data_IF_241246935292
#
_entry.id   IF_241246935292
#
_cell.length_a   1.000
_cell.length_b   1.000
_cell.length_c   1.000
_cell.angle_alpha   90.00
_cell.angle_beta   90.00
_cell.angle_gamma   90.00
#
_symmetry.space_group_name_H-M   'P 1'
#
loop_
_entity.id
_entity.type
_entity.pdbx_description
1 polymer ?
#
# COMPACT_ATOMS: atom_id res chain seq x y z
N UNK A 1 -4.89 11.88 33.74
CA UNK A 1 -3.94 12.57 32.48
C UNK A 1 -4.19 11.25 31.46
N UNK A 2 -4.07 9.79 31.53
CA UNK A 2 -3.46 8.88 30.80
C UNK A 2 -4.35 8.93 29.70
N UNK A 3 -5.51 8.55 30.35
CA UNK A 3 -7.29 8.68 29.70
C UNK A 3 -6.83 9.68 28.57
N UNK A 4 -7.08 10.77 28.29
CA UNK A 4 -7.08 11.42 27.54
C UNK A 4 -6.14 11.77 26.66
N UNK A 5 -4.83 11.44 26.58
CA UNK A 5 -4.07 11.33 25.89
C UNK A 5 -4.06 10.07 25.29
N UNK A 6 -4.72 8.97 25.74
CA UNK A 6 -4.90 7.68 24.62
C UNK A 6 -5.97 7.80 23.77
N UNK A 7 -7.25 8.04 24.31
CA UNK A 7 -8.28 8.70 23.39
C UNK A 7 -7.86 9.67 22.60
N UNK A 8 -7.14 10.52 22.52
CA UNK A 8 -6.73 11.32 21.85
C UNK A 8 -5.92 10.96 20.71
N UNK A 9 -5.52 10.04 20.51
CA UNK A 9 -4.38 8.75 20.08
C UNK A 9 -5.33 8.01 19.07
N UNK A 10 -5.90 7.36 19.94
CA UNK A 10 -7.18 6.75 19.42
C UNK A 10 -7.90 7.67 18.11
N UNK A 11 -8.39 8.19 18.72
CA UNK A 11 -9.19 9.57 17.36
C UNK A 11 -8.32 9.77 16.06
N UNK A 12 -7.39 10.48 17.11
CA UNK A 12 -6.76 10.65 15.56
C UNK A 12 -5.83 9.84 14.56
N UNK A 13 -6.02 8.21 15.16
CA UNK A 13 -5.73 6.77 14.34
C UNK A 13 -7.38 6.77 13.29
N UNK A 14 -8.10 7.00 13.87
CA UNK A 14 -9.65 6.97 13.27
C UNK A 14 -9.38 7.65 12.47
N UNK A 15 -9.10 9.14 12.77
CA UNK A 15 -9.18 9.84 11.45
C UNK A 15 -8.30 9.49 10.32
N UNK A 16 -7.28 8.92 10.75
CA UNK A 16 -5.71 8.43 9.63
C UNK A 16 -6.42 7.25 8.92
N UNK A 17 -6.81 6.30 9.47
CA UNK A 17 -7.56 5.54 8.64
C UNK A 17 -8.80 5.95 7.54
N UNK A 18 -9.79 6.74 7.85
CA UNK A 18 -10.37 7.64 7.07
C UNK A 18 -10.27 7.78 5.85
N UNK A 19 -8.92 9.09 6.24
CA UNK A 19 -8.32 9.63 4.88
C UNK A 19 -7.39 8.69 4.28
N UNK A 20 -6.36 8.00 4.74
CA UNK A 20 -6.09 6.54 3.79
C UNK A 20 -6.81 5.98 3.10
N UNK A 21 -7.95 5.58 3.54
CA UNK A 21 -8.99 4.79 2.88
C UNK A 21 -9.48 5.56 1.71
N UNK A 22 -10.18 7.04 2.01
CA UNK A 22 -10.31 8.02 1.23
C UNK A 22 -9.23 8.50 0.07
N UNK A 23 -8.09 8.75 0.62
CA UNK A 23 -7.28 8.94 -0.58
C UNK A 23 -6.80 8.40 -1.62
N UNK A 24 -6.75 6.62 -1.12
CA UNK A 24 -6.41 5.94 -1.92
C UNK A 24 -7.66 5.24 -3.28
N UNK A 25 -8.85 5.91 -2.44
CA UNK A 25 -9.62 5.34 -3.05
C UNK A 25 -10.42 6.61 -4.33
N UNK A 26 -10.38 7.99 -4.01
CA UNK A 26 -10.71 9.06 -4.55
C UNK A 26 -9.92 10.30 -5.05
N UNK A 27 -8.15 9.71 -4.71
CA UNK A 27 -7.02 11.42 -4.71
C UNK A 27 -7.10 12.04 -3.78
N UNK A 28 -5.97 12.45 -3.40
CA UNK A 28 -5.85 13.09 -2.24
C UNK A 28 -6.34 14.71 -2.58
N UNK A 29 -6.63 15.07 -4.08
CA UNK A 29 -6.94 16.38 -4.21
C UNK A 29 -8.75 16.79 -3.76
N UNK A 30 -9.01 15.33 -4.16
CA UNK A 30 -10.59 15.37 -3.82
C UNK A 30 -11.22 15.24 -2.27
N UNK A 31 -10.28 14.77 -1.88
CA UNK A 31 -10.94 14.46 -0.19
C UNK A 31 -10.48 15.73 0.31
N UNK A 32 -11.68 16.03 0.95
CA UNK A 32 -12.49 17.05 1.79
C UNK A 32 -11.64 17.22 3.64
N UNK A 33 -11.44 17.89 4.24
CA UNK A 33 -11.18 17.70 6.00
C UNK A 33 -12.43 17.70 6.01
N UNK A 34 -14.11 17.91 5.88
CA UNK A 34 -14.99 17.79 6.51
C UNK A 34 -15.23 16.61 6.14
N UNK A 35 -15.40 15.86 4.95
CA UNK A 35 -15.49 14.56 4.68
C UNK A 35 -14.49 13.70 5.60
N UNK A 36 -13.90 13.49 5.87
CA UNK A 36 -12.63 12.88 6.52
C UNK A 36 -13.29 12.61 8.15
N UNK A 37 -13.58 14.03 8.53
CA UNK A 37 -14.08 14.07 9.68
C UNK A 37 -15.45 13.37 9.95
N UNK A 38 -16.50 13.34 8.98
CA UNK A 38 -17.56 13.02 9.48
C UNK A 38 -17.27 11.70 8.79
N UNK A 39 -16.56 11.10 8.09
CA UNK A 39 -16.47 9.27 8.02
C UNK A 39 -15.98 9.27 9.42
N UNK A 40 -15.15 9.68 10.72
CA UNK A 40 -14.31 9.44 11.36
C UNK A 40 -15.54 9.99 11.78
N UNK A 41 -16.47 10.19 12.87
CA UNK A 41 -17.90 10.70 13.13
C UNK A 41 -17.62 11.46 14.10
N UNK A 42 -16.49 12.73 13.80
CA UNK A 42 -16.22 13.57 14.39
C UNK A 42 -16.41 15.13 13.50
N UNK A 43 -16.76 15.98 14.19
CA UNK A 43 -17.35 17.22 13.80
C UNK A 43 -16.29 17.90 13.19
N UNK A 44 -16.01 19.10 12.05
CA UNK A 44 -15.03 19.59 11.26
C UNK A 44 -14.25 20.54 12.31
N UNK A 45 -15.01 21.02 13.14
CA UNK A 45 -13.92 21.86 14.55
C UNK A 45 -13.17 20.89 15.18
N UNK A 46 -12.94 19.20 15.18
CA UNK A 46 -11.95 19.15 15.84
C UNK A 46 -11.09 18.13 15.24
N UNK A 47 -10.95 19.05 13.73
CA UNK A 47 -10.08 18.21 12.86
C UNK A 47 -8.24 19.51 13.68
N UNK A 48 -8.15 20.61 13.68
CA UNK A 48 -7.59 21.28 14.14
C UNK A 48 -6.71 20.99 15.54
N UNK A 49 -7.56 20.06 16.83
CA UNK A 49 -6.77 19.46 17.63
C UNK A 49 -5.90 18.34 17.30
N UNK A 50 -6.06 17.37 16.08
CA UNK A 50 -5.31 16.02 15.90
C UNK A 50 -4.02 16.87 14.50
N UNK A 51 -4.50 17.62 13.85
CA UNK A 51 -3.31 18.16 12.67
C UNK A 51 -3.71 19.47 11.99
N UNK A 52 -2.61 20.15 12.12
CA UNK A 52 -2.14 21.38 11.67
C UNK A 52 -2.51 21.99 10.26
N UNK A 53 -2.74 21.42 9.21
CA UNK A 53 -3.01 21.17 8.20
C UNK A 53 -3.78 20.31 7.43
N UNK A 54 -4.28 20.03 6.00
CA UNK A 54 -4.77 19.11 5.17
C UNK A 54 -3.53 18.49 4.46
N UNK A 55 -2.37 19.34 4.51
CA UNK A 55 -0.85 18.98 3.90
C UNK A 55 -0.59 17.81 5.21
N UNK A 56 -0.36 17.89 6.59
CA UNK A 56 -0.02 17.36 7.27
C UNK A 56 -1.13 16.10 7.20
N UNK A 57 -2.02 16.24 7.45
CA UNK A 57 -2.86 14.98 7.29
C UNK A 57 -2.73 14.20 6.16
N UNK A 58 -2.65 14.77 5.08
CA UNK A 58 -2.46 13.89 3.62
C UNK A 58 -0.71 13.30 3.70
N UNK A 59 0.25 14.06 4.69
CA UNK A 59 1.28 12.79 4.80
C UNK A 59 1.18 11.88 5.85
N UNK A 60 0.41 12.21 6.72
CA UNK A 60 0.38 11.26 7.82
C UNK A 60 -0.58 10.37 7.41
N UNK A 61 -1.26 10.68 6.16
CA UNK A 61 -1.97 9.46 5.86
C UNK A 61 -0.97 8.61 5.09
N UNK A 62 -0.38 8.90 4.31
CA UNK A 62 0.28 8.37 3.26
C UNK A 62 1.67 7.43 4.38
N UNK A 63 2.00 7.57 4.90
CA UNK A 63 2.87 7.09 6.16
C UNK A 63 2.29 6.03 6.83
N UNK A 64 0.54 6.27 6.91
CA UNK A 64 0.50 5.08 7.68
C UNK A 64 -0.44 3.58 5.91
N UNK A 65 -0.25 4.26 4.99
CA UNK A 65 -0.54 3.75 3.95
C UNK A 65 0.48 2.45 4.11
N UNK A 66 1.84 2.72 3.75
CA UNK A 66 2.82 2.32 4.07
C UNK A 66 3.10 1.76 5.33
N UNK A 67 2.98 1.88 6.16
CA UNK A 67 2.79 1.23 7.67
C UNK A 67 2.31 -0.36 7.30
N UNK A 68 0.52 0.01 6.67
CA UNK A 68 -0.43 -0.73 6.26
C UNK A 68 -0.02 -2.36 5.63
N UNK A 69 1.18 -1.34 4.66
CA UNK A 69 1.44 -2.49 3.35
C UNK A 69 2.59 -3.26 4.24
N UNK A 70 3.40 -2.86 4.49
CA UNK A 70 4.48 -3.53 5.35
C UNK A 70 3.79 -4.99 6.27
N UNK A 71 2.76 -4.15 7.25
CA UNK A 71 2.08 -5.26 8.00
C UNK A 71 1.48 -6.55 7.29
N UNK A 72 1.10 -5.83 6.15
CA UNK A 72 0.34 -6.76 4.97
C UNK A 72 0.83 -7.74 4.89
N UNK A 73 2.56 -7.43 3.97
CA UNK A 73 3.65 -8.24 3.44
C UNK A 73 4.06 -9.19 4.84
N UNK A 74 4.24 -8.42 5.82
CA UNK A 74 5.25 -9.40 7.15
C UNK A 74 3.95 -10.25 7.32
N UNK A 75 2.56 -9.92 7.89
CA UNK A 75 1.75 -11.24 8.09
C UNK A 75 1.47 -12.46 6.55
N UNK A 76 1.88 -11.97 5.54
CA UNK A 76 1.51 -12.96 4.62
C UNK A 76 2.77 -14.07 4.44
N UNK A 77 4.00 -13.29 4.71
CA UNK A 77 5.35 -13.79 4.47
C UNK A 77 6.23 -14.70 6.10
N UNK A 78 5.33 -14.01 7.07
CA UNK A 78 5.89 -15.12 8.27
C UNK A 78 5.59 -16.49 8.44
N UNK A 79 6.25 -17.41 9.01
CA UNK A 79 6.45 -18.42 9.25
C UNK A 79 6.96 -19.17 7.91
N UNK A 80 7.23 -18.78 6.80
CA UNK A 80 7.03 -19.77 5.82
C UNK A 80 8.66 -19.33 5.02
N UNK A 81 8.78 -20.81 4.35
CA UNK A 81 10.63 -20.62 3.96
C UNK A 81 10.31 -19.46 2.65
N UNK A 82 11.66 -18.60 2.79
CA UNK A 82 11.90 -17.43 1.97
C UNK A 82 11.13 -17.70 0.86
N UNK A 83 11.02 -18.79 -0.58
CA UNK A 83 10.57 -18.73 -1.74
C UNK A 83 9.11 -18.98 -1.84
N UNK A 84 8.49 -19.75 -1.05
CA UNK A 84 6.78 -19.77 -0.56
C UNK A 84 6.44 -18.42 -0.11
N UNK A 85 7.11 -18.11 0.80
CA UNK A 85 6.69 -16.60 1.40
C UNK A 85 6.38 -15.20 0.31
N UNK A 86 7.73 -15.98 -0.71
CA UNK A 86 7.60 -14.58 -1.69
C UNK A 86 6.48 -15.13 -2.85
N UNK A 87 6.45 -16.50 -3.08
CA UNK A 87 4.91 -16.91 -3.97
C UNK A 87 3.92 -16.42 -3.17
N UNK A 88 3.31 -16.63 -2.05
CA UNK A 88 2.26 -16.09 -1.17
C UNK A 88 2.20 -14.43 -1.18
N UNK A 89 3.36 -13.83 -1.27
CA UNK A 89 3.46 -12.14 -1.79
C UNK A 89 2.48 -11.90 -2.74
N UNK A 90 3.16 -12.82 -3.95
CA UNK A 90 3.02 -12.30 -5.53
C UNK A 90 1.27 -12.87 -5.87
N UNK A 91 1.04 -13.96 -5.03
CA UNK A 91 -0.09 -14.74 -5.32
C UNK A 91 -1.14 -13.53 -4.87
N UNK A 92 -0.96 -12.60 -3.49
CA UNK A 92 -1.45 -11.89 -2.65
C UNK A 92 -2.15 -10.16 -3.50
N UNK A 93 -0.90 -10.07 -3.67
CA UNK A 93 -0.56 -8.84 -4.29
C UNK A 93 -1.69 -8.91 -5.96
N UNK A 94 -1.64 -9.50 -6.70
CA UNK A 94 -2.24 -9.44 -7.71
C UNK A 94 -3.47 -10.52 -7.36
N UNK A 95 -4.19 -10.74 -6.41
CA UNK A 95 -5.32 -10.81 -5.79
C UNK A 95 -6.44 -10.35 -6.78
N UNK A 96 -7.56 -10.53 -7.17
CA UNK A 96 -8.70 -9.96 -7.35
C UNK A 96 -9.13 -8.85 -6.37
N UNK A 97 -8.92 -9.47 -5.22
CA UNK A 97 -9.25 -8.83 -4.02
C UNK A 97 -8.85 -7.60 -3.85
N UNK A 98 -7.29 -7.50 -4.50
CA UNK A 98 -6.34 -6.17 -3.97
C UNK A 98 -6.84 -5.17 -5.34
N UNK A 99 -7.30 -5.88 -6.65
CA UNK A 99 -7.78 -4.94 -7.84
C UNK A 99 -8.82 -4.44 -7.60
N UNK A 100 -9.97 -4.98 -6.66
CA UNK A 100 -11.31 -4.64 -6.71
C UNK A 100 -11.46 -3.50 -5.30
N UNK A 101 -10.26 -3.54 -4.25
CA UNK A 101 -10.21 -3.13 -3.27
C UNK A 101 -9.20 -1.64 -3.37
N UNK A 102 -9.14 -0.89 -4.34
CA UNK A 102 -8.29 0.17 -3.85
C UNK A 102 -7.71 0.92 -2.64
N UNK A 103 -8.80 1.21 -2.27
CA UNK A 103 -8.91 1.97 -1.35
C UNK A 103 -8.12 1.32 -0.12
N UNK A 104 -7.95 0.33 0.21
CA UNK A 104 -7.66 -0.42 1.26
C UNK A 104 -6.15 -1.55 0.53
N UNK A 105 -5.89 -1.23 -0.43
CA UNK A 105 -4.57 -1.55 -1.32
C UNK A 105 -2.73 -1.07 -0.90
N UNK A 106 -1.80 -1.31 -1.79
CA UNK A 106 -0.72 -0.95 -1.76
C UNK A 106 -1.02 0.52 -2.42
N UNK A 107 0.19 1.44 -2.07
CA UNK A 107 -0.28 3.33 -2.43
C UNK A 107 0.26 3.52 -3.46
N UNK A 108 1.44 2.58 -3.84
CA UNK A 108 1.92 3.04 -5.18
C UNK A 108 1.18 2.44 -6.84
N UNK A 109 0.45 1.33 -6.55
CA UNK A 109 -0.51 1.32 -7.23
C UNK A 109 -1.81 1.93 -7.63
N UNK A 110 -2.13 3.22 -6.21
CA UNK A 110 -3.18 3.51 -6.31
C UNK A 110 -2.66 5.13 -7.11
N UNK A 111 -1.53 5.79 -6.33
CA UNK A 111 -1.52 6.99 -5.74
C UNK A 111 -0.21 7.09 -6.93
N UNK A 112 0.29 6.86 -7.65
CA UNK A 112 2.04 6.74 -8.23
C UNK A 112 1.64 8.30 -9.10
N UNK A 113 0.35 7.86 -9.92
CA UNK A 113 0.09 9.31 -11.15
C UNK A 113 -0.42 10.20 -10.44
N UNK A 114 -0.72 10.80 -9.23
CA UNK A 114 -0.88 11.52 -8.21
C UNK A 114 0.35 12.27 -7.29
N UNK A 115 1.12 11.25 -7.27
CA UNK A 115 2.84 11.86 -6.70
C UNK A 115 3.13 13.27 -7.38
N UNK A 116 3.26 13.79 -8.18
CA UNK A 116 4.00 14.91 -8.97
C UNK A 116 3.17 15.84 -7.95
N UNK A 117 1.91 16.19 -7.32
CA UNK A 117 0.34 16.92 -7.29
C UNK A 117 0.47 16.92 -5.85
N UNK A 118 1.05 15.73 -5.12
CA UNK A 118 0.80 15.93 -3.67
C UNK A 118 2.08 17.26 -2.39
N UNK A 119 1.73 17.53 -1.86
CA UNK A 119 2.16 18.10 -0.72
C UNK A 119 4.05 17.48 -0.74
N UNK A 120 5.14 18.37 -0.84
CA UNK A 120 6.51 18.06 -0.29
C UNK A 120 6.42 17.26 0.53
N UNK A 121 5.76 17.42 1.83
CA UNK A 121 6.21 16.28 2.65
C UNK A 121 5.10 14.92 2.85
N UNK A 122 4.39 15.16 1.87
CA UNK A 122 3.27 13.77 1.34
C UNK A 122 4.79 12.93 0.28
N UNK A 123 5.01 13.41 -0.24
CA UNK A 123 6.07 12.90 -1.29
C UNK A 123 7.40 12.45 -0.57
N UNK A 124 7.90 13.36 0.06
CA UNK A 124 9.26 12.39 0.91
C UNK A 124 8.51 11.41 1.94
N UNK A 125 7.03 11.17 2.37
CA UNK A 125 6.91 9.78 2.91
C UNK A 125 6.38 8.64 1.91
N UNK A 126 5.68 8.78 1.05
CA UNK A 126 6.15 8.41 -0.39
C UNK A 126 7.34 7.52 -0.83
N UNK A 127 7.87 8.27 -1.04
CA UNK A 127 9.66 8.04 -1.53
C UNK A 127 10.17 7.07 -0.13
N UNK A 128 10.21 7.35 1.09
CA UNK A 128 10.73 6.63 2.29
C UNK A 128 9.36 5.50 2.31
N UNK A 129 8.29 5.16 2.13
CA UNK A 129 7.43 4.31 2.37
C UNK A 129 7.85 2.77 1.33
N UNK A 130 8.40 3.93 0.02
CA UNK A 130 8.36 2.61 -0.75
C UNK A 130 9.95 1.91 -0.75
N UNK A 131 10.76 2.99 -0.49
CA UNK A 131 12.25 2.54 -0.20
C UNK A 131 12.11 1.06 0.99
N UNK A 132 11.48 1.62 1.81
CA UNK A 132 11.04 0.43 3.17
C UNK A 132 10.48 -0.51 2.85
N UNK A 133 9.66 -0.75 1.59
CA UNK A 133 8.67 -1.97 0.99
C UNK A 133 9.73 -3.17 0.36
N UNK A 134 10.63 -2.11 -0.80
CA UNK A 134 11.57 -2.77 -1.40
C UNK A 134 12.37 -3.22 -0.20
N UNK A 135 12.86 -3.01 0.90
CA UNK A 135 13.62 -3.38 1.70
C UNK A 135 13.63 -4.35 2.07
N UNK A 136 11.98 -4.31 2.99
CA UNK A 136 11.17 -6.00 3.28
C UNK A 136 11.56 -7.10 1.90
N UNK A 137 11.10 -7.11 0.95
CA UNK A 137 10.98 -7.37 -0.38
C UNK A 137 12.69 -7.93 -0.67
N UNK A 138 13.53 -7.08 -0.30
CA UNK A 138 14.84 -7.57 -0.75
C UNK A 138 15.53 -8.52 0.33
N UNK A 139 15.19 -7.84 1.73
CA UNK A 139 15.04 -9.09 2.82
C UNK A 139 15.34 -10.33 2.47
N UNK A 140 13.79 -10.62 2.19
CA UNK A 140 13.16 -11.88 1.82
C UNK A 140 14.14 -12.60 0.86
N UNK A 141 14.60 -11.88 0.03
CA UNK A 141 14.81 -12.50 -1.44
C UNK A 141 16.46 -12.62 -1.26
N UNK A 142 17.57 -11.89 -0.14
CA UNK A 142 18.47 -12.47 0.28
C UNK A 142 18.42 -13.53 1.27
N UNK A 143 17.62 -13.99 2.03
CA UNK A 143 16.90 -15.28 3.02
C UNK A 143 16.85 -15.94 1.90
N UNK A 144 16.35 -15.80 0.72
CA UNK A 144 16.37 -17.36 -0.75
C UNK A 144 17.75 -17.40 -1.38
N UNK A 145 18.58 -16.38 -1.03
CA UNK A 145 20.30 -16.60 -1.30
C UNK A 145 19.93 -15.96 -2.93
N UNK A 146 19.12 -15.30 -3.49
CA UNK A 146 18.83 -14.77 -4.58
C UNK A 146 20.32 -13.84 -4.87
N UNK A 147 21.07 -13.52 -5.90
CA UNK A 147 22.17 -12.88 -6.26
C UNK A 147 21.51 -11.62 -6.91
N UNK A 148 21.41 -10.25 -6.46
CA UNK A 148 21.18 -9.00 -6.97
C UNK A 148 19.75 -8.97 -6.35
N UNK A 149 19.64 -9.05 -5.43
CA UNK A 149 18.16 -9.12 -4.62
C UNK A 149 17.64 -8.05 -4.31
N UNK A 150 18.24 -6.37 -4.22
CA UNK A 150 17.48 -5.71 -4.41
C UNK A 150 17.06 -4.91 -5.87
N UNK A 151 18.12 -5.46 -7.07
CA UNK A 151 17.64 -5.04 -8.18
C UNK A 151 16.24 -5.19 -8.50
N UNK A 152 16.34 -7.34 -8.21
CA UNK A 152 15.10 -7.81 -8.26
C UNK A 152 13.70 -7.20 -7.44
N UNK A 153 13.92 -6.70 -6.19
CA UNK A 153 12.72 -6.64 -5.45
C UNK A 153 12.27 -5.34 -5.98
N UNK A 154 13.17 -4.66 -6.36
CA UNK A 154 12.62 -3.15 -7.41
C UNK A 154 11.99 -3.20 -8.71
N UNK A 155 12.42 -4.27 -9.73
CA UNK A 155 12.20 -4.80 -10.69
C UNK A 155 10.76 -5.48 -10.20
N UNK A 156 10.48 -6.49 -9.10
CA UNK A 156 9.53 -7.51 -9.28
C UNK A 156 8.32 -6.20 -8.46
N UNK A 157 8.55 -5.01 -8.03
CA UNK A 157 7.54 -4.21 -7.07
C UNK A 157 7.43 -3.14 -8.29
N UNK A 158 7.99 -2.53 -9.45
CA UNK A 158 7.37 -2.06 -10.49
C UNK A 158 6.35 -3.30 -11.16
N UNK A 159 6.72 -4.79 -11.31
CA UNK A 159 5.73 -5.14 -12.42
C UNK A 159 4.28 -5.44 -11.42
N UNK A 160 4.87 -5.76 -10.17
CA UNK A 160 3.27 -5.98 -9.89
C UNK A 160 2.34 -4.87 -9.90
N UNK A 161 3.16 -3.60 -9.46
CA UNK A 161 2.63 -2.30 -9.07
C UNK A 161 2.06 -1.70 -10.78
N UNK A 162 2.59 -2.13 -11.55
CA UNK A 162 2.13 -2.36 -12.98
C UNK A 162 1.17 -2.85 -13.93
N UNK A 163 1.30 -4.46 -13.35
CA UNK A 163 -0.17 -5.44 -13.61
C UNK A 163 -1.03 -4.93 -12.23
N UNK A 164 -1.19 -4.73 -11.71
CA UNK A 164 -2.06 -4.47 -10.85
C UNK A 164 -3.06 -2.95 -11.01
N UNK A 165 -2.14 -2.23 -11.79
CA UNK A 165 -2.86 -0.96 -12.07
C UNK A 165 -3.60 -0.94 -13.67
N UNK A 166 -2.43 -1.58 -14.68
CA UNK A 166 -3.24 -2.15 -16.11
C UNK A 166 -4.55 -3.39 -16.14
N UNK A 167 -4.46 -3.90 -14.54
CA UNK A 167 -5.54 -4.67 -14.26
C UNK A 167 -7.39 -3.74 -13.81
N UNK A 168 -6.40 -2.46 -13.10
CA UNK A 168 -7.65 -2.01 -12.80
C UNK A 168 -7.75 -0.83 -14.14
N UNK A 169 -7.38 -0.72 -14.50
CA UNK A 169 -7.95 0.26 -16.20
C UNK A 169 -8.54 -0.73 -17.08
N UNK A 170 -8.62 -1.69 -16.94
CA UNK A 170 -10.04 -2.72 -17.99
C UNK A 170 -10.87 -2.94 -17.04
N UNK A 171 -12.34 -2.34 -18.37
CA UNK A 171 -13.26 -2.35 -17.95
C UNK A 171 -13.84 -3.86 -17.99
N UNK A 172 -13.30 -4.87 -19.00
CA UNK A 172 -13.90 -6.45 -19.35
C UNK A 172 -12.72 -6.60 -18.05
N UNK A 173 -13.47 -7.85 -17.51
CA UNK A 173 -13.44 -8.50 -16.13
C UNK A 173 -12.46 -9.43 -17.05
N UNK A 174 -12.84 -10.43 -17.76
CA UNK A 174 -12.21 -11.27 -18.50
C UNK A 174 -10.69 -11.21 -18.50
N UNK A 175 -10.55 -10.00 -19.25
CA UNK A 175 -8.91 -8.92 -19.63
C UNK A 175 -8.48 -8.61 -18.19
N UNK A 176 -8.87 -8.40 -16.87
CA UNK A 176 -8.33 -7.88 -15.49
C UNK A 176 -8.04 -8.94 -15.54
N UNK A 177 -8.70 -10.05 -14.78
CA UNK A 177 -8.48 -11.32 -14.48
C UNK A 177 -6.99 -11.89 -15.64
N UNK A 178 -6.81 -12.03 -16.80
CA UNK A 178 -5.86 -12.71 -17.59
C UNK A 178 -4.68 -11.64 -17.11
N UNK A 179 -4.97 -10.31 -17.11
CA UNK A 179 -3.26 -9.90 -16.54
C UNK A 179 -3.03 -10.26 -15.40
N UNK A 180 -3.89 -9.86 -14.16
CA UNK A 180 -3.34 -10.55 -13.37
C UNK A 180 -2.91 -11.49 -13.19
N UNK A 181 -3.68 -12.82 -13.55
CA UNK A 181 -2.71 -14.23 -13.76
C UNK A 181 -1.94 -14.19 -14.41
N UNK A 182 -1.67 -14.08 -15.45
CA UNK A 182 -0.28 -14.12 -16.75
C UNK A 182 1.07 -13.19 -16.09
N UNK A 183 0.60 -11.74 -15.53
CA UNK A 183 1.88 -11.70 -14.68
C UNK A 183 2.11 -12.59 -13.35
N UNK A 184 1.06 -12.81 -12.72
CA UNK A 184 1.54 -13.48 -11.51
C UNK A 184 2.32 -14.90 -11.75
N UNK A 185 1.44 -15.36 -13.05
CA UNK A 185 2.73 -16.91 -13.62
C UNK A 185 4.11 -16.45 -14.15
N UNK A 186 3.89 -15.62 -14.76
CA UNK A 186 5.13 -14.78 -15.56
C UNK A 186 6.51 -14.47 -14.57
N UNK A 187 6.07 -14.18 -13.05
CA UNK A 187 6.36 -13.42 -12.33
C UNK A 187 7.35 -14.84 -11.57
N UNK A 188 6.48 -15.76 -11.04
CA UNK A 188 7.04 -17.25 -10.24
C UNK A 188 7.85 -18.21 -11.30
N UNK A 189 7.27 -18.14 -12.43
CA UNK A 189 8.46 -19.00 -13.40
C UNK A 189 9.31 -18.27 -13.18
N UNK A 190 10.01 -16.74 -13.30
CA UNK A 190 11.33 -15.94 -13.34
C UNK A 190 11.99 -16.13 -12.18
N UNK A 191 11.02 -16.51 -11.09
CA UNK A 191 11.85 -16.64 -9.38
C UNK A 191 11.95 -17.45 -8.85
N UNK A 192 11.41 -18.93 -9.85
CA UNK A 192 10.89 -19.96 -9.38
C UNK A 192 10.39 -20.30 -8.10
N UNK A 193 9.17 -19.37 -8.17
CA UNK A 193 8.52 -19.94 -7.35
C UNK A 193 7.23 -20.39 -7.04
N UNK A 194 7.05 -21.65 -7.64
CA UNK A 194 6.21 -22.36 -7.57
C UNK A 194 6.55 -23.79 -6.81
N UNK A 195 5.93 -23.82 -5.44
CA UNK A 195 6.01 -24.93 -4.68
C UNK A 195 6.58 -26.27 -5.00
N UNK A 196 7.72 -25.68 -4.17
CA UNK A 196 8.60 -27.59 -3.95
C UNK A 196 7.66 -27.88 -2.44
N UNK A 197 6.73 -28.40 -2.95
CA UNK A 197 5.88 -29.47 -1.63
C UNK A 197 6.84 -30.17 -1.00
#
# INVERSE_FOLDING_TARGET
MRYQAEHKSQTRQAILAQAADAIRGKGAARVGVAEVMQLAGLTHGGFYAHFKSKDELVAAAIEQMFVQSLQRFQRRTAGHPPLQAMGLFVDGYLAPAHCEAPAQGCPLAALVSELPRLPAAARAQFDAGSEQLVAAITQLLRRARSAGAEAMARSLLAELVGALSLARSSTDARRRKRILRSSREQIKDRLSLWSQA
#
